data_IF_643574205522
#
_entry.id   IF_643574205522
#
_cell.length_a   1.000
_cell.length_b   1.000
_cell.length_c   1.000
_cell.angle_alpha   90.00
_cell.angle_beta   90.00
_cell.angle_gamma   90.00
#
_symmetry.space_group_name_H-M   'P 1'
#
loop_
_entity.id
_entity.type
_entity.pdbx_description
1 polymer ?
#
# COMPACT_ATOMS: atom_id res chain seq x y z
N UNK A 1 16.49 -12.74 -24.22
CA UNK A 1 15.95 -11.66 -24.45
C UNK A 1 16.10 -10.88 -25.95
N UNK A 2 17.69 -10.49 -26.08
CA UNK A 2 17.26 -10.33 -28.05
C UNK A 2 17.05 -11.39 -28.91
N UNK A 3 16.76 -12.80 -28.66
CA UNK A 3 17.01 -13.49 -29.88
C UNK A 3 15.06 -13.37 -29.74
N UNK A 4 14.36 -13.13 -28.42
CA UNK A 4 12.81 -12.92 -29.19
C UNK A 4 12.55 -11.71 -29.41
N UNK A 5 12.99 -10.91 -29.46
CA UNK A 5 13.03 -9.32 -29.95
C UNK A 5 13.13 -9.12 -30.94
N UNK A 6 14.70 -9.77 -31.91
CA UNK A 6 15.17 -9.62 -32.89
C UNK A 6 16.17 -8.24 -32.66
N UNK A 7 16.27 -7.62 -31.48
CA UNK A 7 17.06 -6.56 -31.54
C UNK A 7 18.03 -6.73 -30.30
N UNK A 8 19.36 -6.40 -30.69
CA UNK A 8 20.65 -6.28 -29.81
C UNK A 8 19.66 -5.41 -28.50
N UNK A 9 19.97 -6.02 -27.19
CA UNK A 9 19.96 -5.38 -25.64
C UNK A 9 21.07 -5.52 -24.89
N UNK A 10 22.46 -5.67 -25.09
CA UNK A 10 23.25 -6.42 -24.66
C UNK A 10 24.27 -4.60 -24.64
N UNK A 11 24.11 -3.79 -25.23
CA UNK A 11 24.52 -2.70 -24.94
C UNK A 11 23.94 -1.98 -23.67
N UNK A 12 22.69 -2.54 -23.23
CA UNK A 12 22.43 -1.81 -21.64
C UNK A 12 23.65 -2.80 -20.33
N UNK A 13 24.14 -3.82 -20.78
CA UNK A 13 24.85 -4.57 -19.83
C UNK A 13 26.56 -4.15 -20.05
N UNK A 14 26.95 -4.50 -21.32
CA UNK A 14 28.05 -4.72 -22.22
C UNK A 14 29.22 -3.83 -20.82
N UNK A 15 29.15 -2.50 -21.08
CA UNK A 15 29.92 -1.35 -20.47
C UNK A 15 30.11 -2.27 -18.48
N UNK A 16 29.27 -2.66 -18.32
CA UNK A 16 29.90 -3.34 -16.94
C UNK A 16 29.98 -4.78 -16.61
N UNK A 17 30.47 -5.34 -17.80
CA UNK A 17 30.39 -7.11 -18.17
C UNK A 17 31.14 -7.89 -16.86
N UNK A 18 32.10 -6.69 -16.51
CA UNK A 18 33.40 -7.41 -16.11
C UNK A 18 32.83 -7.32 -14.93
N UNK A 19 31.89 -6.82 -14.29
CA UNK A 19 31.53 -6.35 -12.78
C UNK A 19 30.59 -7.56 -12.04
N UNK A 20 31.63 -7.50 -10.92
CA UNK A 20 30.95 -9.01 -10.08
C UNK A 20 31.25 -8.53 -8.20
N UNK A 21 29.88 -8.23 -8.34
CA UNK A 21 29.46 -7.22 -6.92
C UNK A 21 29.53 -8.69 -6.22
N UNK A 22 30.70 -9.06 -4.51
CA UNK A 22 30.60 -9.98 -3.67
C UNK A 22 30.06 -9.40 -2.31
N UNK A 23 29.86 -10.35 -1.43
CA UNK A 23 29.53 -10.41 -0.57
C UNK A 23 30.18 -8.82 0.83
N UNK A 24 31.57 -9.36 0.27
CA UNK A 24 32.51 -8.54 1.26
C UNK A 24 32.72 -6.93 0.99
N UNK A 25 32.59 -6.92 -0.71
CA UNK A 25 32.87 -5.43 -0.81
C UNK A 25 31.06 -4.66 -0.77
N UNK A 26 29.99 -5.41 -0.68
CA UNK A 26 28.90 -4.50 -0.32
C UNK A 26 28.76 -4.18 1.65
N UNK A 27 29.76 -5.31 1.99
CA UNK A 27 29.83 -4.43 3.46
C UNK A 27 30.78 -3.43 3.80
N UNK A 28 32.02 -3.36 2.62
CA UNK A 28 32.71 -2.23 2.43
C UNK A 28 31.71 -0.76 2.58
N UNK A 29 31.02 -1.17 1.12
CA UNK A 29 30.26 0.13 0.82
C UNK A 29 28.90 -0.66 -0.17
N UNK A 30 27.99 -0.04 0.01
CA UNK A 30 26.71 -0.52 -0.84
C UNK A 30 27.17 -0.10 -2.40
N UNK A 31 26.80 -1.31 -2.98
CA UNK A 31 27.09 -1.16 -4.71
C UNK A 31 25.56 -0.75 -5.47
N UNK A 32 25.70 -0.40 -6.63
CA UNK A 32 24.51 -0.19 -7.59
C UNK A 32 24.94 -1.02 -8.01
N UNK A 33 23.04 -1.86 -8.87
CA UNK A 33 23.10 -3.23 -9.09
C UNK A 33 23.44 -2.67 -10.95
N UNK A 34 23.79 -3.41 -11.68
CA UNK A 34 23.48 -3.84 -12.98
C UNK A 34 21.94 -3.99 -13.59
N UNK A 35 21.92 -3.26 -14.69
CA UNK A 35 21.18 -3.05 -15.87
C UNK A 35 20.61 -4.75 -15.92
N UNK A 36 19.23 -5.01 -15.90
CA UNK A 36 19.25 -6.56 -16.78
C UNK A 36 17.57 -6.43 -17.14
N UNK A 37 17.35 -7.88 -17.92
CA UNK A 37 16.20 -8.14 -18.46
C UNK A 37 15.23 -8.13 -18.00
N UNK A 38 15.74 -8.57 -16.29
CA UNK A 38 14.62 -9.04 -15.47
C UNK A 38 13.66 -7.48 -15.02
N UNK A 39 14.35 -6.43 -15.37
CA UNK A 39 13.33 -5.33 -14.99
C UNK A 39 13.35 -4.68 -16.17
N UNK A 40 12.69 -3.64 -16.37
CA UNK A 40 12.05 -2.55 -17.08
C UNK A 40 12.70 -1.34 -17.40
N UNK A 41 13.56 -0.72 -16.07
CA UNK A 41 13.96 0.63 -15.95
C UNK A 41 15.66 0.52 -16.56
N UNK A 42 16.56 1.41 -16.61
CA UNK A 42 17.97 1.07 -16.76
C UNK A 42 18.78 2.12 -15.11
N UNK A 43 19.41 0.80 -15.02
CA UNK A 43 20.67 1.19 -14.11
C UNK A 43 21.80 2.40 -14.93
N UNK A 44 21.68 3.31 -14.63
CA UNK A 44 22.32 4.47 -15.67
C UNK A 44 23.00 5.44 -14.80
N UNK A 45 24.38 6.42 -15.51
CA UNK A 45 24.87 7.57 -14.71
C UNK A 45 23.99 8.97 -15.20
N UNK A 46 23.36 8.58 -16.39
CA UNK A 46 22.65 9.73 -16.83
C UNK A 46 21.63 9.84 -16.79
N UNK A 47 20.46 8.70 -16.87
CA UNK A 47 18.99 8.55 -16.39
C UNK A 47 18.61 7.65 -15.36
N UNK A 48 17.85 8.56 -14.25
CA UNK A 48 17.51 7.90 -13.13
C UNK A 48 16.36 6.32 -13.79
N UNK A 49 16.62 5.07 -12.99
CA UNK A 49 15.31 4.08 -13.11
C UNK A 49 14.20 4.49 -13.30
N UNK A 50 13.56 4.30 -14.23
CA UNK A 50 12.32 3.98 -14.30
C UNK A 50 11.71 3.10 -14.94
N UNK A 51 10.67 2.51 -14.59
CA UNK A 51 9.76 1.45 -14.74
C UNK A 51 9.31 1.49 -16.19
N UNK A 52 9.16 0.60 -17.15
CA UNK A 52 8.97 0.22 -18.44
C UNK A 52 9.95 1.56 -19.58
N UNK A 53 11.11 1.93 -19.22
CA UNK A 53 11.75 2.76 -19.87
C UNK A 53 12.52 1.71 -21.14
N UNK A 54 12.47 0.71 -20.99
CA UNK A 54 13.27 -0.52 -21.79
C UNK A 54 11.76 -0.63 -22.67
N UNK A 55 10.75 -1.00 -22.02
CA UNK A 55 10.11 -0.94 -23.46
C UNK A 55 9.44 -0.25 -24.38
N UNK A 56 9.84 1.20 -23.45
CA UNK A 56 9.44 2.37 -24.23
C UNK A 56 10.49 2.36 -25.64
N UNK A 57 11.83 2.69 -25.15
CA UNK A 57 12.97 3.01 -25.84
C UNK A 57 13.76 1.56 -26.30
N UNK A 58 13.50 0.54 -25.93
CA UNK A 58 14.29 -0.76 -26.80
C UNK A 58 13.74 -1.54 -27.15
N UNK A 59 12.37 -0.95 -27.24
CA UNK A 59 11.00 -1.27 -27.72
C UNK A 59 10.77 -3.05 -27.69
N UNK A 60 10.95 -3.79 -26.08
CA UNK A 60 10.96 -4.52 -26.01
C UNK A 60 9.15 -4.81 -25.35
N UNK A 61 8.49 -5.95 -26.01
CA UNK A 61 7.30 -5.84 -25.85
C UNK A 61 6.38 -5.85 -24.03
N UNK A 62 5.39 -5.33 -24.01
CA UNK A 62 4.87 -6.27 -22.48
C UNK A 62 4.52 -7.29 -22.12
N UNK A 63 4.45 -7.70 -21.50
CA UNK A 63 4.29 -9.42 -21.28
C UNK A 63 2.45 -9.52 -21.28
N UNK A 64 1.65 -9.12 -22.27
CA UNK A 64 0.46 -8.75 -22.16
C UNK A 64 0.07 -9.36 -23.49
N UNK A 65 -1.23 -9.67 -23.87
CA UNK A 65 -2.16 -10.24 -25.32
C UNK A 65 -1.41 -9.86 -26.09
N UNK A 66 -1.03 -8.37 -26.09
CA UNK A 66 -1.53 -7.68 -27.51
C UNK A 66 0.32 -7.30 -27.54
N UNK A 67 1.74 -7.80 -26.30
CA UNK A 67 2.55 -7.00 -26.48
C UNK A 67 2.22 -5.25 -26.46
N UNK A 68 1.40 -4.89 -25.73
CA UNK A 68 1.43 -3.33 -25.25
C UNK A 68 0.59 -3.13 -24.11
N UNK A 69 0.78 -1.74 -23.61
CA UNK A 69 0.11 -1.62 -22.03
C UNK A 69 -1.61 -1.82 -22.34
N UNK A 70 -2.23 -2.56 -22.22
CA UNK A 70 -3.42 -3.49 -22.65
C UNK A 70 -4.70 -2.70 -21.76
N UNK A 71 -5.36 -1.87 -22.30
CA UNK A 71 -6.60 -1.34 -21.91
C UNK A 71 -7.68 -1.73 -21.56
N UNK A 72 -7.91 -2.73 -22.67
CA UNK A 72 -8.79 -3.74 -23.25
C UNK A 72 -8.61 -5.15 -22.53
N UNK A 73 -9.55 -5.95 -21.60
CA UNK A 73 -9.43 -6.42 -20.84
C UNK A 73 -10.20 -7.74 -21.27
N UNK A 74 -9.75 -8.45 -22.51
CA UNK A 74 -10.78 -9.44 -23.44
C UNK A 74 -11.16 -10.93 -22.79
N UNK A 75 -10.28 -11.17 -21.45
CA UNK A 75 -10.72 -12.55 -20.82
C UNK A 75 -12.23 -12.91 -20.71
N UNK A 76 -12.51 -13.92 -20.60
CA UNK A 76 -13.74 -14.49 -20.43
C UNK A 76 -14.69 -13.97 -19.39
N UNK A 77 -13.78 -13.79 -18.37
CA UNK A 77 -14.13 -13.10 -17.00
C UNK A 77 -14.30 -11.96 -16.56
N UNK A 78 -12.94 -11.23 -17.73
CA UNK A 78 -13.33 -9.75 -17.18
C UNK A 78 -14.25 -9.19 -18.15
N UNK A 79 -15.22 -9.47 -19.23
CA UNK A 79 -15.89 -9.42 -19.98
C UNK A 79 -17.55 -9.84 -18.84
N UNK A 80 -17.28 -10.80 -18.33
CA UNK A 80 -18.92 -11.03 -17.75
C UNK A 80 -18.40 -10.04 -16.24
N UNK A 81 -17.40 -9.65 -15.53
CA UNK A 81 -17.45 -9.12 -14.61
C UNK A 81 -17.59 -7.56 -14.64
N UNK A 82 -17.73 -6.81 -15.73
CA UNK A 82 -17.89 -5.97 -16.46
C UNK A 82 -16.32 -4.77 -16.28
N UNK A 83 -15.46 -5.60 -16.25
CA UNK A 83 -13.83 -5.24 -16.07
C UNK A 83 -13.17 -5.24 -17.32
N UNK A 84 -14.08 -4.97 -18.53
CA UNK A 84 -12.98 -5.22 -19.99
C UNK A 84 -12.52 -3.71 -20.36
N UNK A 85 -13.06 -2.34 -19.62
CA UNK A 85 -12.25 -1.53 -19.64
C UNK A 85 -12.69 -0.70 -18.69
N UNK A 86 -11.69 0.15 -17.91
CA UNK A 86 -11.99 0.97 -16.63
C UNK A 86 -13.25 1.53 -16.30
N UNK A 87 -13.64 1.40 -14.99
CA UNK A 87 -15.00 1.90 -15.01
C UNK A 87 -14.71 2.41 -13.39
N UNK A 88 -15.75 3.18 -13.16
CA UNK A 88 -16.28 3.23 -11.97
C UNK A 88 -16.95 2.11 -11.35
N UNK A 89 -16.44 1.12 -9.99
CA UNK A 89 -16.91 0.71 -9.19
C UNK A 89 -17.23 1.08 -7.68
N UNK A 90 -17.89 1.31 -6.92
CA UNK A 90 -18.62 1.73 -5.75
C UNK A 90 -17.31 0.52 -4.45
N UNK A 91 -17.33 1.09 -3.18
CA UNK A 91 -16.68 0.44 -2.32
C UNK A 91 -18.02 -0.99 -2.04
N UNK A 92 -17.59 -2.25 -2.40
CA UNK A 92 -18.47 -3.02 -1.76
C UNK A 92 -18.74 -3.06 -0.44
N UNK A 93 -20.27 -3.57 0.10
CA UNK A 93 -20.91 -3.79 1.36
C UNK A 93 -20.44 -5.33 1.46
N UNK A 94 -19.66 -5.19 2.65
CA UNK A 94 -19.05 -5.89 3.26
C UNK A 94 -20.05 -6.60 4.73
N UNK A 95 -21.11 -6.09 4.94
CA UNK A 95 -22.47 -6.46 5.55
C UNK A 95 -21.57 -6.63 6.88
N UNK A 96 -21.01 -6.19 7.37
CA UNK A 96 -20.20 -6.91 8.69
C UNK A 96 -20.31 -5.64 9.86
N UNK A 97 -21.96 -5.18 9.51
CA UNK A 97 -21.82 -4.32 10.95
C UNK A 97 -23.48 -4.28 11.29
N UNK A 98 -24.40 -4.47 9.83
CA UNK A 98 -25.74 -4.62 10.80
C UNK A 98 -25.75 -5.66 11.70
N UNK A 99 -25.55 -6.63 11.59
CA UNK A 99 -25.65 -7.67 12.01
C UNK A 99 -25.38 -7.58 14.18
N UNK A 100 -24.00 -6.66 14.27
CA UNK A 100 -23.91 -6.64 15.54
C UNK A 100 -23.93 -5.21 15.92
N UNK A 101 -24.38 -4.36 15.30
CA UNK A 101 -24.64 -2.81 15.47
C UNK A 101 -25.91 -2.53 16.94
N UNK A 102 -25.18 -2.01 18.09
CA UNK A 102 -26.55 -2.13 19.23
C UNK A 102 -26.71 -3.40 19.77
N UNK A 103 -26.37 -4.33 19.09
CA UNK A 103 -26.42 -5.91 19.88
C UNK A 103 -25.54 -6.14 21.37
N UNK A 104 -24.63 -5.29 21.44
CA UNK A 104 -24.04 -5.75 22.81
C UNK A 104 -23.14 -4.23 23.30
N UNK A 105 -24.35 -2.89 23.56
CA UNK A 105 -24.46 -2.09 23.93
C UNK A 105 -23.75 -2.11 25.28
N UNK A 106 -22.44 -1.00 25.17
CA UNK A 106 -22.18 -0.90 26.97
C UNK A 106 -22.44 0.66 27.69
N UNK A 107 -24.12 0.86 27.04
CA UNK A 107 -24.20 2.41 27.57
C UNK A 107 -23.95 3.84 26.86
N UNK A 108 -23.05 3.29 26.01
CA UNK A 108 -22.59 4.38 24.74
C UNK A 108 -22.96 4.31 23.63
N UNK A 109 -23.16 5.70 23.08
CA UNK A 109 -23.68 5.53 21.88
C UNK A 109 -23.25 5.00 20.65
N UNK A 110 -23.25 4.31 19.77
CA UNK A 110 -22.21 3.55 18.65
C UNK A 110 -22.13 4.57 17.43
N UNK A 111 -20.68 4.51 16.60
CA UNK A 111 -21.15 4.88 15.10
C UNK A 111 -20.16 4.31 14.02
N UNK A 112 -20.76 4.12 13.15
CA UNK A 112 -20.52 3.05 12.10
C UNK A 112 -19.53 4.14 11.23
N UNK A 113 -18.12 3.68 10.76
CA UNK A 113 -17.26 4.84 10.03
C UNK A 113 -16.91 3.73 8.94
N UNK A 114 -16.68 4.37 8.07
CA UNK A 114 -14.98 3.64 7.21
C UNK A 114 -13.60 3.66 7.92
N UNK A 115 -13.81 2.09 8.07
CA UNK A 115 -12.07 1.72 8.80
C UNK A 115 -11.28 1.22 7.59
N UNK A 116 -10.05 2.51 7.86
CA UNK A 116 -9.14 2.68 6.65
C UNK A 116 -7.91 2.43 8.03
N UNK A 117 -6.74 1.52 7.03
CA UNK A 117 -5.50 0.76 7.47
C UNK A 117 -4.32 1.64 7.05
N UNK A 118 -4.07 2.97 6.93
CA UNK A 118 -2.95 3.13 5.86
C UNK A 118 -1.75 2.92 7.12
N UNK A 119 -0.62 3.02 6.58
CA UNK A 119 0.73 2.57 7.20
C UNK A 119 1.23 3.65 8.16
N UNK A 120 1.48 3.36 9.29
CA UNK A 120 1.78 4.20 10.39
C UNK A 120 3.50 4.48 10.43
N UNK A 121 2.99 6.00 10.77
CA UNK A 121 4.56 6.70 10.80
C UNK A 121 5.73 6.22 12.07
N UNK A 122 4.79 5.48 12.72
CA UNK A 122 5.93 5.36 14.37
C UNK A 122 6.36 3.37 14.00
N UNK A 123 7.05 3.08 12.95
CA UNK A 123 7.31 1.61 12.59
C UNK A 123 7.19 1.31 11.37
N UNK A 124 7.87 -0.18 11.19
CA UNK A 124 7.64 -0.37 9.77
C UNK A 124 6.87 -1.83 10.33
N UNK A 125 5.81 -1.97 9.62
CA UNK A 125 4.64 -3.07 10.04
C UNK A 125 4.45 -2.88 11.60
N UNK A 126 4.59 -4.10 11.88
CA UNK A 126 4.53 -4.23 13.36
C UNK A 126 5.94 -4.27 14.27
N UNK A 127 7.11 -3.99 13.29
CA UNK A 127 8.70 -4.19 13.60
C UNK A 127 8.40 -2.67 14.06
N UNK A 128 8.95 -2.18 15.23
CA UNK A 128 8.88 -1.20 16.36
C UNK A 128 8.01 -0.74 16.30
N UNK A 129 6.89 -1.37 16.49
CA UNK A 129 5.55 -0.50 17.38
C UNK A 129 5.76 -0.87 19.11
N UNK A 130 6.76 -2.02 19.30
CA UNK A 130 6.78 -1.96 21.06
C UNK A 130 8.12 -0.98 21.33
N UNK A 131 8.67 -0.84 20.38
CA UNK A 131 9.93 0.04 20.40
C UNK A 131 9.82 1.37 21.16
N UNK A 132 10.41 1.03 22.55
CA UNK A 132 10.26 2.25 23.38
C UNK A 132 10.37 3.69 22.96
N UNK A 133 11.45 4.23 21.88
CA UNK A 133 11.60 5.46 21.36
C UNK A 133 10.32 5.64 20.57
N UNK A 134 9.50 4.72 19.61
CA UNK A 134 8.27 4.72 18.67
C UNK A 134 7.15 4.97 19.58
N UNK A 135 6.83 4.49 20.69
CA UNK A 135 5.97 4.69 21.61
C UNK A 135 5.80 6.24 22.63
N UNK A 136 7.06 5.96 22.70
CA UNK A 136 7.73 7.72 23.11
C UNK A 136 7.03 8.90 22.14
N UNK A 137 7.18 9.17 21.42
CA UNK A 137 7.43 9.68 19.76
C UNK A 137 5.90 9.84 19.77
N UNK A 138 5.05 8.73 19.46
CA UNK A 138 3.80 8.61 19.42
C UNK A 138 2.89 8.91 20.38
N UNK A 139 1.85 8.29 20.66
CA UNK A 139 0.71 7.40 21.73
C UNK A 139 1.03 6.98 22.39
N UNK A 140 2.10 6.00 22.67
CA UNK A 140 2.24 5.41 23.65
C UNK A 140 1.89 3.73 23.59
N UNK A 141 1.22 3.34 21.88
CA UNK A 141 0.41 2.50 21.81
C UNK A 141 -0.69 2.28 21.01
N UNK A 142 -1.39 1.24 21.02
CA UNK A 142 -2.61 1.29 19.68
C UNK A 142 -3.21 2.71 19.58
N UNK A 143 -4.01 3.07 18.79
CA UNK A 143 -4.24 4.26 18.40
C UNK A 143 -5.40 4.33 17.08
N UNK A 144 -6.51 5.01 17.34
CA UNK A 144 -7.63 5.25 16.16
C UNK A 144 -7.77 6.28 15.98
N UNK A 145 -7.60 7.60 14.75
CA UNK A 145 -7.95 8.18 14.50
C UNK A 145 -8.82 8.60 13.92
N UNK A 146 -9.82 10.03 14.45
CA UNK A 146 -11.11 10.03 13.82
C UNK A 146 -11.18 11.28 14.35
N UNK A 147 -12.29 12.22 12.94
CA UNK A 147 -12.72 12.98 12.78
C UNK A 147 -13.59 14.40 14.13
N UNK A 148 -13.44 15.07 14.41
CA UNK A 148 -14.11 15.98 15.26
C UNK A 148 -14.95 15.83 15.63
N UNK A 149 -15.82 15.63 14.62
CA UNK A 149 -17.32 16.09 14.23
C UNK A 149 -17.82 14.20 14.85
N UNK A 150 -17.11 13.34 14.29
CA UNK A 150 -17.35 12.19 14.89
C UNK A 150 -17.20 11.98 15.93
N UNK A 151 -16.04 12.11 16.91
CA UNK A 151 -16.03 11.92 17.79
C UNK A 151 -16.81 12.78 19.03
N UNK A 152 -17.10 14.11 18.23
CA UNK A 152 -18.07 15.41 19.55
C UNK A 152 -19.65 14.34 19.09
N UNK A 153 -20.31 13.52 18.35
CA UNK A 153 -21.50 13.11 18.20
C UNK A 153 -21.33 12.25 19.22
N UNK A 154 -20.69 10.98 19.53
CA UNK A 154 -20.87 10.06 20.80
C UNK A 154 -20.04 10.66 21.96
N UNK A 155 -19.91 11.91 22.04
CA UNK A 155 -18.62 12.34 23.31
C UNK A 155 -17.38 11.40 23.39
N UNK A 156 -16.55 11.27 22.05
CA UNK A 156 -15.67 10.60 22.99
C UNK A 156 -14.15 11.87 23.08
N UNK A 157 -13.58 11.81 23.45
CA UNK A 157 -12.50 12.85 23.60
C UNK A 157 -11.09 12.43 23.30
N UNK A 158 -10.27 13.36 23.01
CA UNK A 158 -9.18 13.04 22.47
C UNK A 158 -7.96 12.20 23.50
N UNK A 159 -7.80 10.96 23.03
CA UNK A 159 -6.95 9.87 24.00
C UNK A 159 -7.77 9.34 25.09
N UNK A 160 -9.40 9.45 24.97
CA UNK A 160 -10.25 8.20 25.57
C UNK A 160 -10.55 7.39 25.26
N UNK A 161 -10.45 5.79 25.50
CA UNK A 161 -10.45 4.73 25.51
C UNK A 161 -11.67 4.30 24.72
N UNK A 162 -11.58 3.59 23.37
CA UNK A 162 -12.60 3.32 22.36
C UNK A 162 -12.75 1.57 21.71
N UNK A 163 -13.61 1.29 21.63
CA UNK A 163 -13.67 -0.06 21.13
C UNK A 163 -14.20 -0.27 19.87
N UNK A 164 -13.87 -0.54 18.98
CA UNK A 164 -14.24 -0.34 17.51
C UNK A 164 -14.13 -2.29 16.90
N UNK A 165 -15.89 -2.79 16.58
CA UNK A 165 -15.92 -4.06 16.24
C UNK A 165 -16.84 -4.07 14.98
N UNK A 166 -17.22 -5.14 14.34
CA UNK A 166 -17.61 -5.78 13.08
C UNK A 166 -17.79 -7.21 13.72
N UNK A 167 -18.73 -7.98 13.07
CA UNK A 167 -19.03 -9.49 13.10
C UNK A 167 -17.52 -10.40 12.67
N UNK A 168 -16.32 -9.47 12.34
CA UNK A 168 -15.43 -9.79 12.53
C UNK A 168 -14.78 -10.57 13.86
N UNK A 169 -15.02 -9.53 14.57
CA UNK A 169 -13.95 -9.23 15.83
C UNK A 169 -14.38 -7.51 16.65
N UNK A 170 -13.16 -7.40 17.31
CA UNK A 170 -13.32 -6.41 18.24
C UNK A 170 -11.65 -5.94 18.63
N UNK A 171 -11.52 -4.49 18.63
CA UNK A 171 -10.12 -4.03 19.24
C UNK A 171 -10.57 -2.66 19.95
N UNK A 172 -9.42 -2.52 20.81
CA UNK A 172 -9.60 -1.62 21.84
C UNK A 172 -8.14 -0.88 21.71
N UNK A 173 -8.63 0.74 21.83
CA UNK A 173 -7.13 1.61 21.22
C UNK A 173 -7.70 2.38 21.85
N UNK A 174 -6.71 3.78 21.78
CA UNK A 174 -7.40 4.83 22.30
C UNK A 174 -7.40 5.95 20.93
N UNK A 175 -8.18 6.85 21.24
CA UNK A 175 -8.66 7.95 20.34
C UNK A 175 -7.75 8.84 19.85
N UNK A 176 -7.59 9.43 18.42
CA UNK A 176 -6.66 10.48 18.03
C UNK A 176 -8.04 11.22 17.39
N UNK A 177 -7.71 12.48 18.12
CA UNK A 177 -9.35 13.12 17.35
C UNK A 177 -8.86 14.43 16.86
N UNK A 178 -8.78 14.78 15.46
CA UNK A 178 -8.14 15.64 14.59
C UNK A 178 -9.32 16.16 13.39
N UNK A 179 -9.12 17.40 13.24
CA UNK A 179 -9.92 18.29 12.28
C UNK A 179 -9.27 17.52 10.77
N UNK A 180 -8.18 16.90 10.58
CA UNK A 180 -7.56 16.61 9.30
C UNK A 180 -8.16 15.53 8.57
N UNK A 181 -8.80 14.22 9.68
CA UNK A 181 -9.78 13.30 9.45
C UNK A 181 -11.39 13.99 9.00
N UNK A 182 -11.83 13.31 7.89
CA UNK A 182 -12.67 14.13 7.39
C UNK A 182 -13.88 12.96 7.91
N UNK A 183 -15.44 13.16 8.38
CA UNK A 183 -16.27 12.88 8.82
C UNK A 183 -16.48 11.55 7.98
N UNK A 184 -16.85 10.59 8.22
CA UNK A 184 -17.23 9.18 8.12
C UNK A 184 -16.23 8.28 7.66
N UNK A 185 -15.34 8.66 8.20
CA UNK A 185 -13.91 7.38 8.68
C UNK A 185 -12.90 7.55 9.59
N UNK A 186 -12.42 6.37 9.86
CA UNK A 186 -11.18 6.69 10.84
C UNK A 186 -9.92 5.89 10.19
N UNK A 187 -9.02 6.00 11.05
CA UNK A 187 -7.70 5.42 10.52
C UNK A 187 -7.35 4.80 11.62
N UNK A 188 -7.03 3.75 11.74
CA UNK A 188 -6.45 3.00 12.71
C UNK A 188 -4.79 2.58 11.68
N UNK A 189 -3.91 3.34 12.19
CA UNK A 189 -2.63 3.22 11.25
C UNK A 189 -2.01 1.19 11.13
N UNK A 190 -1.72 1.05 10.10
CA UNK A 190 -1.13 -0.06 10.13
C UNK A 190 0.22 -0.62 10.79
N UNK A 191 0.06 -2.28 11.14
CA UNK A 191 1.12 -2.68 11.72
C UNK A 191 1.66 -4.15 11.12
#
# INVERSE_FOLDING_TARGET
MSKVTGRDHTHLALPREDDKIRFYDIQAQPRKIISSPTWSGLESEHVCYNACYTNVHERIPWRTLTGRQQFYQDHSWMRAFGETLCVYKPPVDTRSIEPILNKKSNGNDELVLNFITPHQKWGIHSTYTDNLLMLTLSRGGPIVWMSEIDAAKVGIKDNDWIESFNVNGALVARAVVSQRVPEGMCMMYHA
#
